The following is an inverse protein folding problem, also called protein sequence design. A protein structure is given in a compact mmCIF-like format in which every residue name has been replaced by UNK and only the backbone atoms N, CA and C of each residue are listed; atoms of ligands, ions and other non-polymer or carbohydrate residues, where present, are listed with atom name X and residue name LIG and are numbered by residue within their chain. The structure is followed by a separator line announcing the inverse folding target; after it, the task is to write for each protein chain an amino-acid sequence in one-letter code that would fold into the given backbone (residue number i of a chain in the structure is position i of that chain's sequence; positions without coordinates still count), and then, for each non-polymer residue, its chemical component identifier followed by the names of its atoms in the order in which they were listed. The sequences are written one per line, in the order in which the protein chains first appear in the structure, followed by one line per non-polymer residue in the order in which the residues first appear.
data_IF_219267683092
#
_entry.id   IF_219267683092
#
_cell.length_a   1.000
_cell.length_b   1.000
_cell.length_c   1.000
_cell.angle_alpha   90.00
_cell.angle_beta   90.00
_cell.angle_gamma   90.00
#
_symmetry.space_group_name_H-M   'P 1'
#
loop_
_entity.id
_entity.type
_entity.pdbx_description
1 polymer ?
#
# COMPACT_ATOMS: atom_id res chain seq x y z
N UNK A 1 -37.32 5.16 -31.22
CA UNK A 1 -37.78 4.11 -30.09
C UNK A 1 -36.87 4.18 -29.06
N UNK A 2 -37.58 4.96 -28.30
CA UNK A 2 -36.90 5.11 -26.63
C UNK A 2 -37.02 3.86 -25.65
N UNK A 3 -36.35 3.27 -25.59
CA UNK A 3 -35.91 1.99 -24.49
C UNK A 3 -35.47 2.70 -22.80
N UNK A 4 -37.15 2.63 -22.18
CA UNK A 4 -36.60 3.15 -20.36
C UNK A 4 -36.34 1.29 -19.92
N UNK A 5 -35.18 1.18 -19.16
CA UNK A 5 -35.11 0.49 -18.61
C UNK A 5 -35.17 0.86 -17.08
N UNK A 6 -35.48 0.04 -16.40
CA UNK A 6 -36.17 0.77 -14.63
C UNK A 6 -35.04 0.47 -13.96
N UNK A 7 -35.11 1.78 -13.16
CA UNK A 7 -34.17 1.57 -11.85
C UNK A 7 -34.58 0.99 -10.63
N UNK A 8 -33.88 -0.28 -10.33
CA UNK A 8 -34.48 -0.68 -8.82
C UNK A 8 -33.68 -0.39 -7.74
N UNK A 9 -34.34 0.41 -6.71
CA UNK A 9 -33.61 0.82 -6.15
C UNK A 9 -33.83 -0.25 -4.90
N UNK A 10 -33.21 -1.16 -4.20
CA UNK A 10 -33.09 -1.92 -3.26
C UNK A 10 -32.42 -1.17 -2.08
N UNK A 11 -33.16 -0.75 -0.48
CA UNK A 11 -33.36 -0.20 -0.07
C UNK A 11 -32.39 -1.26 0.92
N UNK A 12 -31.09 -1.11 1.42
CA UNK A 12 -30.98 -2.64 2.60
C UNK A 12 -30.14 -1.87 3.96
N UNK A 13 -31.20 -2.01 4.88
CA UNK A 13 -31.31 -1.56 5.97
C UNK A 13 -30.07 -2.39 6.91
N UNK A 14 -29.01 -1.91 7.10
CA UNK A 14 -28.06 -2.46 7.99
C UNK A 14 -28.26 -2.01 9.38
N UNK A 15 -28.54 -3.20 10.42
CA UNK A 15 -29.03 -3.46 11.77
C UNK A 15 -27.37 -3.36 12.47
N UNK A 16 -27.35 -2.37 13.46
CA UNK A 16 -25.91 -2.34 14.39
C UNK A 16 -26.11 -3.72 15.68
N UNK A 17 -25.35 -4.03 15.83
CA UNK A 17 -25.12 -5.04 17.13
C UNK A 17 -24.34 -3.53 17.92
N UNK A 18 -24.55 -3.52 18.81
CA UNK A 18 -23.83 -2.93 20.65
C UNK A 18 -23.27 -3.73 21.07
N UNK A 19 -22.07 -3.82 21.07
CA UNK A 19 -20.67 -4.79 22.43
C UNK A 19 -20.54 -3.79 23.03
N UNK A 20 -20.81 -3.88 24.47
CA UNK A 20 -20.31 -3.38 25.42
C UNK A 20 -19.11 -3.88 26.17
N UNK A 21 -18.49 -2.90 26.59
CA UNK A 21 -17.06 -2.77 26.87
C UNK A 21 -17.43 -2.49 28.89
N UNK A 22 -16.81 -4.17 29.01
CA UNK A 22 -16.10 -3.94 30.80
C UNK A 22 -14.90 -4.00 30.92
N UNK A 23 -15.18 -2.55 31.80
CA UNK A 23 -13.51 -1.75 31.98
C UNK A 23 -13.24 -2.94 33.33
N UNK A 24 -12.46 -4.06 33.69
CA UNK A 24 -12.07 -4.41 35.15
C UNK A 24 -10.41 -3.83 35.43
N UNK A 25 -10.75 -2.63 35.81
CA UNK A 25 -9.68 -2.09 36.44
C UNK A 25 -9.24 -2.81 37.93
N UNK A 26 -7.22 -3.12 37.63
CA UNK A 26 -7.23 -3.55 38.57
C UNK A 26 -5.56 -3.60 38.36
N UNK A 27 -5.05 -3.63 39.24
CA UNK A 27 -3.65 -3.61 40.27
C UNK A 27 -2.08 -3.92 39.14
N UNK A 28 -1.99 -2.61 39.06
CA UNK A 28 -1.06 -2.25 40.44
C UNK A 28 0.55 -2.72 39.60
N UNK A 29 1.62 -2.06 40.18
CA UNK A 29 3.22 -2.16 40.50
C UNK A 29 4.26 -2.86 39.57
N UNK A 30 4.48 -2.75 39.03
CA UNK A 30 6.26 -2.90 38.87
C UNK A 30 6.93 -1.59 37.42
N UNK A 31 7.73 -0.74 38.50
CA UNK A 31 8.65 0.15 37.73
C UNK A 31 9.99 -0.37 38.22
N UNK A 32 10.70 -0.98 37.37
CA UNK A 32 12.09 -1.51 36.89
C UNK A 32 12.34 -1.12 34.99
N UNK A 33 13.79 -0.08 35.88
CA UNK A 33 13.95 0.30 33.95
C UNK A 33 15.09 -0.77 33.71
N UNK A 34 14.70 -1.74 32.98
CA UNK A 34 15.58 -2.52 31.88
C UNK A 34 15.86 -2.31 31.28
N UNK A 35 17.15 -1.31 31.06
CA UNK A 35 18.15 -1.44 29.71
C UNK A 35 18.19 -2.30 28.99
N UNK A 36 17.87 -2.53 28.51
CA UNK A 36 17.57 -3.88 27.21
C UNK A 36 18.92 -3.35 26.41
N UNK A 37 19.97 -3.87 27.21
CA UNK A 37 21.47 -3.87 26.22
C UNK A 37 21.09 -5.15 24.86
N UNK A 38 20.87 -4.61 24.13
CA UNK A 38 20.37 -5.31 22.96
C UNK A 38 21.44 -4.85 22.00
N UNK A 39 22.57 -5.52 22.28
CA UNK A 39 23.69 -5.02 21.67
C UNK A 39 24.02 -6.21 21.44
N UNK A 40 23.79 -7.09 20.50
CA UNK A 40 23.70 -8.55 19.29
C UNK A 40 24.58 -7.46 18.15
N UNK A 41 25.47 -7.03 18.22
CA UNK A 41 26.23 -6.72 17.11
C UNK A 41 26.12 -8.30 16.48
N UNK A 42 25.23 -8.16 15.88
CA UNK A 42 25.15 -8.90 14.37
C UNK A 42 26.02 -8.24 13.71
N UNK A 43 27.06 -8.96 13.47
CA UNK A 43 27.89 -8.82 12.26
C UNK A 43 27.10 -8.85 11.19
N UNK A 44 27.15 -7.75 10.16
CA UNK A 44 26.14 -7.94 9.37
C UNK A 44 26.90 -8.68 8.52
N UNK A 45 26.57 -9.54 7.64
CA UNK A 45 27.46 -10.75 7.42
C UNK A 45 27.37 -9.52 5.49
N UNK A 46 28.13 -9.67 4.77
CA UNK A 46 28.62 -9.13 3.29
C UNK A 46 27.92 -10.04 2.78
N UNK A 47 27.03 -8.68 1.61
CA UNK A 47 25.82 -10.08 0.89
C UNK A 47 24.38 -10.50 1.91
N UNK A 48 24.33 -10.30 2.31
CA UNK A 48 22.46 -10.40 2.87
C UNK A 48 21.54 -9.45 2.42
N UNK A 49 20.66 -9.87 2.51
CA UNK A 49 19.55 -8.51 2.70
C UNK A 49 19.70 -8.15 3.70
N UNK A 50 19.35 -6.34 3.56
CA UNK A 50 18.91 -5.48 4.46
C UNK A 50 18.12 -4.77 4.22
N UNK A 51 17.41 -4.45 5.39
CA UNK A 51 15.90 -3.72 5.71
C UNK A 51 16.31 -2.12 4.71
N UNK A 52 15.22 -1.21 3.94
CA UNK A 52 15.48 -0.22 3.65
C UNK A 52 13.76 -0.54 3.76
N UNK A 53 14.03 1.68 3.96
CA UNK A 53 13.12 2.32 4.11
C UNK A 53 12.22 1.88 3.42
N UNK A 54 10.91 2.49 3.21
CA UNK A 54 9.59 2.23 2.80
C UNK A 54 9.06 3.28 2.22
N UNK A 55 9.54 3.98 3.21
CA UNK A 55 9.03 5.49 2.67
C UNK A 55 9.50 6.15 1.96
N UNK A 56 11.13 6.07 1.25
CA UNK A 56 12.07 6.27 0.73
C UNK A 56 11.72 6.53 -0.94
N UNK A 57 12.06 7.86 -1.87
CA UNK A 57 12.03 8.00 -3.34
C UNK A 57 12.17 6.74 -4.16
N UNK A 58 13.54 6.34 -3.88
CA UNK A 58 13.61 5.32 -4.76
C UNK A 58 12.84 4.15 -4.52
N UNK A 59 12.39 3.51 -3.23
CA UNK A 59 11.65 2.33 -2.99
C UNK A 59 10.38 2.42 -3.73
N UNK A 60 9.81 3.88 -4.14
CA UNK A 60 8.58 4.65 -4.44
C UNK A 60 8.61 4.17 -5.52
N UNK A 61 10.23 4.65 -6.50
CA UNK A 61 9.95 4.35 -8.38
C UNK A 61 10.03 2.74 -8.54
N UNK A 62 10.49 1.92 -7.83
CA UNK A 62 10.86 0.57 -8.22
C UNK A 62 9.41 0.04 -7.67
N UNK A 63 8.82 0.36 -7.16
CA UNK A 63 7.48 -0.17 -6.26
C UNK A 63 6.59 0.25 -8.09
N UNK A 64 6.75 1.54 -7.88
CA UNK A 64 5.32 1.86 -9.75
C UNK A 64 6.05 0.86 -10.33
N UNK A 65 7.47 0.90 -10.98
CA UNK A 65 7.74 0.00 -11.95
C UNK A 65 7.69 -1.38 -11.78
N UNK A 66 7.15 -2.04 -10.82
CA UNK A 66 6.82 -3.31 -10.56
C UNK A 66 5.63 -3.69 -10.39
N UNK A 67 4.97 -2.31 -10.13
CA UNK A 67 3.52 -2.18 -10.65
C UNK A 67 2.74 -2.20 -12.30
N UNK A 68 3.73 -1.28 -12.62
CA UNK A 68 3.59 -1.83 -14.06
C UNK A 68 3.85 -2.46 -14.72
N UNK A 69 4.89 -3.55 -14.50
CA UNK A 69 5.61 -5.03 -15.02
C UNK A 69 3.76 -6.04 -14.54
N UNK A 70 3.77 -5.50 -13.51
CA UNK A 70 2.86 -6.67 -12.92
C UNK A 70 1.44 -6.77 -13.81
N UNK A 71 1.12 -5.57 -14.05
CA UNK A 71 -0.34 -5.11 -14.96
C UNK A 71 -0.39 -5.71 -16.15
N UNK A 72 0.88 -5.60 -16.91
CA UNK A 72 1.34 -5.99 -17.70
C UNK A 72 1.23 -7.30 -17.89
N UNK A 73 1.50 -8.90 -16.53
CA UNK A 73 1.88 -9.49 -16.67
C UNK A 73 0.26 -10.37 -16.92
N UNK A 74 -0.52 -9.64 -15.74
CA UNK A 74 -1.67 -9.97 -15.13
C UNK A 74 -2.70 -9.92 -16.39
N UNK A 75 -2.84 -9.11 -17.05
CA UNK A 75 -3.52 -9.36 -18.44
C UNK A 75 -3.58 -10.40 -19.52
N UNK A 76 -2.14 -10.99 -19.62
CA UNK A 76 -1.62 -12.66 -20.26
C UNK A 76 -2.41 -13.46 -19.84
N UNK A 77 -2.29 -13.16 -18.11
CA UNK A 77 -3.17 -14.49 -17.87
C UNK A 77 -4.61 -14.65 -17.36
N UNK A 78 -4.98 -13.14 -17.25
CA UNK A 78 -6.47 -13.02 -17.44
C UNK A 78 -7.02 -13.79 -18.55
N UNK A 79 -6.78 -14.03 -19.63
CA UNK A 79 -7.01 -14.56 -20.45
C UNK A 79 -6.80 -16.53 -20.64
N UNK A 80 -6.43 -16.50 -19.65
CA UNK A 80 -6.21 -18.19 -19.35
C UNK A 80 -6.58 -18.76 -17.89
N UNK A 81 -7.04 -18.03 -17.16
CA UNK A 81 -7.63 -18.19 -15.71
C UNK A 81 -8.45 -18.50 -15.86
N UNK A 82 -8.70 -19.60 -15.85
CA UNK A 82 -9.99 -20.71 -14.87
C UNK A 82 -9.89 -19.85 -13.13
N UNK A 83 -11.23 -19.38 -12.90
CA UNK A 83 -11.58 -18.44 -12.07
C UNK A 83 -10.72 -18.71 -10.56
N UNK A 84 -9.34 -19.26 -10.03
CA UNK A 84 -9.13 -19.39 -8.60
C UNK A 84 -9.74 -17.97 -7.99
N UNK A 85 -10.10 -18.61 -6.96
CA UNK A 85 -10.78 -16.98 -6.24
C UNK A 85 -9.72 -15.83 -6.03
N UNK A 86 -8.47 -16.38 -5.33
CA UNK A 86 -7.37 -15.26 -4.53
C UNK A 86 -6.68 -14.67 -6.12
N UNK A 87 -7.22 -15.18 -7.00
CA UNK A 87 -6.79 -14.26 -8.47
C UNK A 87 -7.13 -12.75 -8.24
N UNK A 88 -6.48 -11.68 -7.92
CA UNK A 88 -6.92 -10.12 -8.25
C UNK A 88 -5.77 -10.00 -9.86
N UNK A 89 -7.44 -9.12 -10.51
CA UNK A 89 -6.30 -9.04 -11.96
C UNK A 89 -6.38 -7.41 -11.86
N UNK A 90 -5.06 -6.76 -12.27
CA UNK A 90 -4.82 -5.34 -12.40
C UNK A 90 -4.51 -4.76 -13.51
N UNK A 91 -5.78 -4.34 -14.25
CA UNK A 91 -5.93 -3.53 -15.78
C UNK A 91 -4.47 -2.18 -15.82
N UNK A 92 -3.66 -2.20 -16.68
CA UNK A 92 -2.82 -1.17 -17.16
C UNK A 92 -3.44 0.10 -17.06
N UNK A 93 -4.59 0.33 -17.55
CA UNK A 93 -5.59 1.57 -17.19
C UNK A 93 -5.67 2.05 -16.15
N UNK A 94 -6.28 1.11 -15.12
CA UNK A 94 -6.54 1.70 -13.79
C UNK A 94 -4.89 1.86 -13.17
N UNK A 95 -3.63 1.54 -13.52
CA UNK A 95 -2.58 2.00 -12.82
C UNK A 95 -2.38 3.62 -13.15
N UNK A 96 -2.55 3.68 -14.54
CA UNK A 96 -2.28 4.73 -15.10
C UNK A 96 -3.26 5.90 -14.67
N UNK A 97 -4.25 5.82 -14.65
CA UNK A 97 -5.32 6.79 -14.07
C UNK A 97 -4.93 6.52 -12.62
N UNK A 98 -3.97 6.64 -12.00
CA UNK A 98 -4.09 6.45 -10.62
C UNK A 98 -4.92 5.84 -9.72
N UNK A 99 -6.22 4.74 -10.15
CA UNK A 99 -7.00 4.43 -9.45
C UNK A 99 -6.55 3.08 -8.10
N UNK A 100 -5.70 2.89 -8.36
CA UNK A 100 -4.77 1.62 -7.46
C UNK A 100 -3.61 2.28 -7.21
N UNK A 101 -4.17 2.87 -6.06
CA UNK A 101 -2.41 3.09 -5.14
C UNK A 101 -1.43 1.97 -4.70
N UNK A 102 -0.40 2.29 -4.82
CA UNK A 102 0.40 0.93 -4.08
C UNK A 102 0.99 1.26 -2.74
N UNK A 103 1.32 0.67 -1.65
CA UNK A 103 1.45 0.35 -0.28
C UNK A 103 2.85 -0.33 -0.39
N UNK A 104 4.10 0.25 -0.31
CA UNK A 104 5.25 -0.15 0.06
C UNK A 104 5.55 -1.39 1.56
N UNK A 105 5.06 -2.05 2.12
CA UNK A 105 4.89 -2.84 3.29
C UNK A 105 6.12 -3.11 3.52
N UNK A 106 7.03 -4.15 2.71
CA UNK A 106 8.54 -4.28 3.25
C UNK A 106 9.49 -3.97 1.73
N UNK A 107 10.73 -3.49 2.56
CA UNK A 107 11.06 -3.82 1.28
C UNK A 107 12.76 -3.89 2.01
N UNK A 108 13.49 -4.87 1.09
CA UNK A 108 15.10 -5.37 1.27
C UNK A 108 15.47 -4.97 0.14
N UNK A 109 17.38 -4.34 0.58
CA UNK A 109 18.31 -4.61 -1.10
C UNK A 109 19.29 -5.62 -0.28
N UNK A 110 19.63 -6.14 -1.43
CA UNK A 110 21.00 -6.57 -1.70
C UNK A 110 21.97 -6.10 -2.41
N UNK A 111 22.98 -5.75 -2.61
CA UNK A 111 24.23 -5.48 -3.07
C UNK A 111 24.87 -7.13 -4.22
N UNK A 112 25.05 -6.85 -5.43
CA UNK A 112 25.08 -7.94 -6.43
C UNK A 112 26.19 -7.20 -7.05
N UNK A 113 26.10 -7.92 -8.38
CA UNK A 113 26.42 -7.01 -9.63
C UNK A 113 25.44 -6.08 -10.18
N UNK A 114 25.18 -5.06 -9.32
CA UNK A 114 23.83 -4.07 -9.04
C UNK A 114 23.28 -4.65 -7.80
N UNK A 115 22.05 -4.03 -7.89
CA UNK A 115 21.03 -3.80 -6.45
C UNK A 115 19.67 -4.56 -6.61
N UNK A 116 19.38 -5.76 -5.70
CA UNK A 116 18.26 -6.65 -5.80
C UNK A 116 17.71 -5.93 -4.74
N UNK A 117 16.46 -5.61 -5.04
CA UNK A 117 14.98 -4.96 -3.86
C UNK A 117 14.09 -5.94 -3.75
N UNK A 118 14.17 -6.61 -2.65
CA UNK A 118 12.98 -7.44 -2.40
C UNK A 118 12.21 -6.75 -1.56
N UNK A 119 10.56 -6.91 -2.48
CA UNK A 119 9.72 -5.73 -2.12
C UNK A 119 8.41 -6.45 -1.87
N UNK A 120 7.39 -6.20 -0.85
CA UNK A 120 6.38 -6.63 -0.51
C UNK A 120 5.72 -5.75 -0.22
N UNK A 121 4.61 -5.87 -1.76
CA UNK A 121 3.85 -4.37 -2.12
C UNK A 121 2.18 -4.66 -1.87
N UNK A 122 1.34 -4.05 -1.12
CA UNK A 122 0.28 -3.78 -0.92
C UNK A 122 -0.88 -2.78 -2.13
N UNK A 123 -1.74 -3.25 -2.58
CA UNK A 123 -2.58 -2.56 -3.73
C UNK A 123 -3.90 -2.67 -3.13
N UNK A 124 -4.36 -1.11 -3.34
CA UNK A 124 -5.17 0.04 -2.78
C UNK A 124 -6.22 0.60 -3.88
N UNK A 125 -7.79 -0.08 -3.88
CA UNK A 125 -8.09 0.68 -4.88
C UNK A 125 -9.57 1.28 -3.81
N UNK A 126 -9.98 2.99 -4.25
CA UNK A 126 -11.18 3.12 -3.40
C UNK A 126 -11.10 2.94 -1.94
N UNK A 127 -9.77 3.40 -1.24
CA UNK A 127 -9.61 2.32 -0.06
C UNK A 127 -10.26 1.23 0.60
N UNK A 128 -10.11 0.38 -0.82
CA UNK A 128 -10.43 -1.06 -0.47
C UNK A 128 -9.21 -1.59 -0.94
N UNK A 129 -8.49 -2.55 0.02
CA UNK A 129 -7.77 -3.58 -0.32
C UNK A 129 -7.90 -4.22 -1.41
N UNK A 130 -7.05 -4.72 -2.20
CA UNK A 130 -7.07 -5.30 -3.72
C UNK A 130 -6.72 -6.69 -3.26
N UNK A 131 -5.76 -6.90 -2.11
CA UNK A 131 -4.19 -7.88 -2.15
C UNK A 131 -3.14 -7.14 -2.62
N UNK A 132 -2.44 -7.99 -2.75
CA UNK A 132 -0.72 -7.62 -2.77
C UNK A 132 -0.06 -8.74 -3.35
N UNK A 133 1.43 -8.30 -3.47
CA UNK A 133 2.27 -9.50 -4.25
C UNK A 133 3.84 -9.12 -4.27
N UNK A 134 4.61 -10.24 -3.73
CA UNK A 134 6.19 -9.68 -3.58
C UNK A 134 7.05 -9.97 -5.08
N UNK A 135 7.63 -9.17 -5.03
CA UNK A 135 8.83 -9.24 -6.13
C UNK A 135 9.92 -8.68 -6.14
N UNK A 136 11.16 -9.43 -6.48
CA UNK A 136 12.42 -8.85 -6.48
C UNK A 136 12.24 -8.54 -8.06
N UNK A 137 13.28 -6.60 -7.62
CA UNK A 137 13.32 -6.16 -8.93
C UNK A 137 14.90 -5.85 -8.53
N UNK A 138 15.91 -6.05 -10.09
CA UNK A 138 17.17 -5.92 -10.00
C UNK A 138 17.66 -4.84 -10.46
N UNK A 139 18.50 -3.26 -10.10
CA UNK A 139 19.06 -2.78 -10.93
C UNK A 139 20.33 -2.81 -11.44
N UNK A 140 20.36 -2.57 -12.36
CA UNK A 140 21.75 -2.92 -12.94
C UNK A 140 22.70 -1.82 -12.73
N UNK A 141 23.94 -1.81 -12.93
CA UNK A 141 25.07 -0.52 -12.76
C UNK A 141 24.39 0.30 -13.69
N UNK A 142 23.97 0.37 -14.80
CA UNK A 142 23.80 1.14 -16.28
C UNK A 142 22.10 2.12 -15.27
N UNK A 143 21.97 1.57 -14.24
CA UNK A 143 20.08 1.79 -14.09
C UNK A 143 18.98 1.78 -14.24
N UNK A 144 18.51 0.63 -15.26
CA UNK A 144 17.86 -0.04 -15.96
C UNK A 144 17.38 -0.90 -14.77
N UNK A 145 15.90 -1.01 -14.95
CA UNK A 145 14.86 -1.91 -13.69
C UNK A 145 14.72 -3.00 -14.81
N UNK A 146 14.98 -4.53 -13.68
CA UNK A 146 14.14 -5.33 -14.61
C UNK A 146 13.73 -6.34 -13.53
N UNK A 147 12.32 -6.83 -13.10
CA UNK A 147 11.90 -7.81 -12.45
C UNK A 147 12.74 -9.38 -12.75
N UNK A 148 13.30 -9.36 -11.71
CA UNK A 148 13.99 -10.85 -11.40
C UNK A 148 13.08 -12.05 -10.95
N UNK A 149 11.94 -11.54 -10.48
CA UNK A 149 11.18 -12.97 -10.02
C UNK A 149 9.97 -12.32 -8.93
N UNK A 150 9.20 -12.60 -9.35
CA UNK A 150 7.59 -12.62 -8.91
C UNK A 150 7.75 -13.94 -7.88
N UNK A 151 7.18 -13.12 -6.82
CA UNK A 151 6.84 -14.05 -5.13
C UNK A 151 5.43 -14.11 -5.68
N UNK A 152 4.62 -14.90 -4.14
CA UNK A 152 3.76 -14.80 -3.82
C UNK A 152 2.45 -13.67 -3.53
N UNK A 153 1.35 -14.24 -4.32
CA UNK A 153 0.48 -13.50 -4.29
C UNK A 153 0.03 -12.99 -2.85
N UNK A 154 -0.30 -12.22 -2.25
CA UNK A 154 -1.05 -12.14 -0.82
C UNK A 154 -2.37 -11.48 -0.93
N UNK A 155 -3.31 -12.48 -0.15
CA UNK A 155 -4.85 -11.70 0.12
C UNK A 155 -4.75 -10.94 0.79
N UNK A 156 -6.30 -10.15 1.12
CA UNK A 156 -6.53 -9.20 2.24
C UNK A 156 -6.28 -9.82 3.59
N UNK A 157 -6.50 -10.68 3.75
CA UNK A 157 -6.55 -11.31 5.42
C UNK A 157 -4.77 -11.19 5.25
N UNK A 158 -3.90 -11.76 4.70
CA UNK A 158 -2.74 -11.86 5.24
C UNK A 158 -1.74 -10.61 5.00
N UNK A 159 -2.40 -9.66 3.94
CA UNK A 159 -1.70 -8.57 4.17
C UNK A 159 -2.36 -7.49 5.73
N UNK A 160 -3.51 -7.58 5.63
CA UNK A 160 -4.42 -6.87 7.02
C UNK A 160 -3.46 -7.64 8.30
N UNK A 161 -3.04 -8.92 7.83
CA UNK A 161 -2.55 -9.31 8.95
C UNK A 161 -1.23 -9.12 9.39
N UNK A 162 -1.00 -9.28 8.47
CA UNK A 162 1.00 -9.01 8.62
C UNK A 162 1.19 -6.98 8.63
N UNK A 163 0.22 -6.12 7.98
CA UNK A 163 0.40 -5.09 7.86
C UNK A 163 -0.62 -3.75 8.53
N UNK A 164 -1.76 -4.27 9.02
CA UNK A 164 -2.77 -3.61 8.71
C UNK A 164 -2.54 -2.09 9.74
N UNK A 165 -1.36 -2.14 10.36
CA UNK A 165 -1.39 -0.54 10.88
C UNK A 165 -0.38 0.43 9.73
N UNK A 166 0.21 0.06 9.16
CA UNK A 166 0.91 1.11 7.51
C UNK A 166 -0.75 1.00 6.56
N UNK A 167 -0.99 0.16 6.21
CA UNK A 167 -2.05 0.57 5.38
C UNK A 167 -3.20 1.01 6.11
N UNK A 168 -3.52 1.31 7.59
CA UNK A 168 -4.18 2.00 8.24
C UNK A 168 -3.86 3.55 8.16
N UNK A 169 -2.36 3.83 8.53
CA UNK A 169 -1.95 5.19 8.52
C UNK A 169 -2.58 5.26 6.97
N UNK A 170 -2.24 4.99 5.64
CA UNK A 170 -2.32 5.76 4.20
C UNK A 170 -4.09 5.93 4.35
N UNK A 171 -4.57 5.40 4.59
CA UNK A 171 -6.31 5.39 4.37
C UNK A 171 -6.61 6.37 5.25
N UNK A 172 -6.02 6.59 6.61
CA UNK A 172 -5.90 7.57 7.14
C UNK A 172 -6.19 9.25 6.51
N UNK A 173 -4.71 8.95 5.89
CA UNK A 173 -4.04 10.37 5.01
C UNK A 173 -5.03 11.08 3.72
N UNK A 174 -5.50 10.51 3.47
CA UNK A 174 -6.46 10.87 2.26
C UNK A 174 -7.59 11.72 2.48
N UNK A 175 -8.14 11.25 4.17
CA UNK A 175 -9.28 12.05 4.54
C UNK A 175 -9.09 13.44 4.82
N UNK A 176 -7.95 13.68 4.74
CA UNK A 176 -7.21 14.93 5.69
C UNK A 176 -7.10 15.83 4.66
N UNK A 177 -6.12 15.62 3.32
CA UNK A 177 -6.04 16.30 2.38
C UNK A 177 -7.23 17.28 1.71
N UNK A 178 -8.54 16.33 1.52
CA UNK A 178 -9.33 16.94 0.82
C UNK A 178 -10.07 18.36 1.70
N UNK A 179 -10.00 18.16 2.92
CA UNK A 179 -10.68 19.62 4.09
C UNK A 179 -9.32 20.49 4.06
N UNK A 180 -8.36 20.76 3.59
CA UNK A 180 -7.53 21.78 3.58
C UNK A 180 -7.71 22.55 2.32
N UNK A 181 -8.49 22.30 1.07
CA UNK A 181 -9.16 22.87 -0.49
C UNK A 181 -9.96 24.19 -0.01
N UNK A 182 -10.83 23.70 1.04
CA UNK A 182 -11.74 24.99 1.13
C UNK A 182 -11.61 25.82 2.31
N UNK A 183 -10.27 26.09 2.91
CA UNK A 183 -10.00 27.45 3.94
C UNK A 183 -8.95 28.47 2.98
N UNK A 184 -8.57 27.85 1.71
CA UNK A 184 -7.79 28.94 0.41
C UNK A 184 -8.59 30.13 0.13
N UNK A 185 -9.83 30.19 -0.05
CA UNK A 185 -10.76 31.13 -0.78
C UNK A 185 -11.06 32.55 -0.12
N UNK A 186 -10.66 32.99 1.13
CA UNK A 186 -11.44 33.48 2.27
C UNK A 186 -10.43 35.20 1.77
N UNK A 187 -8.93 34.37 1.17
CA UNK A 187 -7.75 36.17 1.53
C UNK A 187 -7.53 36.47 0.28
N UNK A 188 -8.41 36.63 -0.86
CA UNK A 188 -8.16 37.86 -2.15
C UNK A 188 -8.80 38.87 -1.85
N UNK A 189 -9.08 39.43 -0.67
CA UNK A 189 -9.56 40.99 -0.79
C UNK A 189 -8.63 41.82 -1.25
N UNK A 190 -8.63 42.86 -2.26
CA UNK A 190 -8.91 43.94 -2.45
C UNK A 190 -7.45 44.77 -2.13
N UNK A 191 -6.67 44.93 -2.70
CA UNK A 191 -5.67 45.94 -2.89
C UNK A 191 -5.82 47.11 -4.00
N UNK A 192 -6.95 48.15 -3.30
CA UNK A 192 -7.31 49.78 -3.72
C UNK A 192 -5.70 50.29 -4.77
N UNK A 193 -5.49 50.47 -5.61
CA UNK A 193 -4.22 51.43 -6.35
C UNK A 193 -4.69 53.00 -5.99
N UNK A 194 -4.07 53.41 -4.87
CA UNK A 194 -3.99 55.04 -4.77
C UNK A 194 -3.07 55.82 -5.99
N UNK A 195 -4.06 56.94 -6.40
CA UNK A 195 -3.46 57.83 -6.81
C UNK A 195 -2.58 58.68 -7.02
#
# INVERSE_FOLDING_TARGET
MLSLTLLVIAALTIQSPQAKASIDDRDYMRSGPQQTFDRSRKTSMVGGFSALDSKSDEISSIASFALAEFAAMSQKDASNAASTPDSFVVLPSQVQSGEISTVVLEAQRQVVAGMNYKLTIGLIQNNQCLGGFKATVWKQLSGELKVATWGVRLGCDEINAQFGEAIGEVLKGEANALRVEEEVEIQKGEVEPNE
#
